data_IF_995755741062
#
_entry.id   IF_995755741062
#
_cell.length_a   1.000
_cell.length_b   1.000
_cell.length_c   1.000
_cell.angle_alpha   90.00
_cell.angle_beta   90.00
_cell.angle_gamma   90.00
#
_symmetry.space_group_name_H-M   'P 1'
#
loop_
_entity.id
_entity.type
_entity.pdbx_description
1 polymer ?
#
# COMPACT_ATOMS: atom_id res chain seq x y z
N UNK A 1 -1.60 -0.63 11.80
CA UNK A 1 -0.43 0.03 11.54
C UNK A 1 0.99 -0.08 11.34
N UNK A 2 1.12 -1.52 10.77
CA UNK A 2 2.39 -2.26 9.84
C UNK A 2 2.62 -1.42 8.01
N UNK A 3 1.52 -1.44 7.83
CA UNK A 3 1.42 -1.03 6.52
C UNK A 3 2.08 0.16 6.45
N UNK A 4 1.49 1.31 7.34
CA UNK A 4 2.17 2.51 7.14
C UNK A 4 3.58 2.43 7.91
N UNK A 5 3.80 1.56 8.35
CA UNK A 5 5.30 1.27 8.79
C UNK A 5 6.29 1.15 7.51
N UNK A 6 5.64 0.26 7.07
CA UNK A 6 6.97 0.35 5.17
C UNK A 6 6.56 0.96 4.67
N UNK A 7 5.59 1.85 4.22
CA UNK A 7 5.35 3.59 3.47
C UNK A 7 6.20 4.30 4.31
N UNK A 8 5.72 4.37 5.27
CA UNK A 8 6.60 5.32 6.37
C UNK A 8 8.23 4.84 6.35
N UNK A 9 8.87 4.10 6.47
CA UNK A 9 9.83 3.73 6.22
C UNK A 9 10.63 4.23 5.01
N UNK A 10 9.71 4.04 3.87
CA UNK A 10 10.55 4.64 2.64
C UNK A 10 10.33 5.96 2.94
N UNK A 11 9.23 6.95 3.06
CA UNK A 11 8.89 8.08 2.94
C UNK A 11 10.28 8.91 4.53
N UNK A 12 10.16 8.20 5.23
CA UNK A 12 11.24 8.46 6.37
C UNK A 12 12.57 8.39 5.87
N UNK A 13 13.24 7.72 5.04
CA UNK A 13 14.16 7.78 4.39
C UNK A 13 14.57 9.21 4.02
N UNK A 14 13.70 10.16 3.65
CA UNK A 14 14.23 10.99 3.00
C UNK A 14 14.35 12.48 4.53
N UNK A 15 13.66 12.20 5.83
CA UNK A 15 13.90 13.28 6.63
C UNK A 15 14.55 12.50 7.67
N UNK A 16 15.98 12.42 8.34
CA UNK A 16 16.13 11.56 9.48
C UNK A 16 15.91 12.64 10.36
N UNK A 17 14.68 12.02 10.98
CA UNK A 17 14.17 12.80 12.77
C UNK A 17 15.41 12.91 13.71
N UNK A 18 15.52 14.07 13.86
CA UNK A 18 16.30 14.37 15.58
C UNK A 18 15.34 13.67 16.41
N UNK A 19 15.81 12.38 17.07
CA UNK A 19 15.20 11.97 17.98
C UNK A 19 15.37 12.89 19.28
N UNK A 20 14.00 12.61 20.20
CA UNK A 20 13.63 13.65 20.82
C UNK A 20 14.52 13.35 22.26
N UNK A 21 15.27 14.37 22.82
CA UNK A 21 16.40 14.46 23.92
C UNK A 21 15.46 13.82 25.17
N UNK A 22 14.35 13.85 25.36
CA UNK A 22 13.74 13.30 26.30
C UNK A 22 13.51 11.71 26.33
N UNK A 23 13.75 11.16 25.31
CA UNK A 23 13.32 9.34 25.17
C UNK A 23 14.59 8.61 25.82
N UNK A 24 14.49 7.45 26.75
CA UNK A 24 15.28 6.74 27.31
C UNK A 24 15.37 6.26 26.53
N UNK A 25 16.67 5.10 26.63
CA UNK A 25 17.18 3.96 25.69
C UNK A 25 17.45 3.72 24.31
N UNK A 26 17.89 5.19 23.69
CA UNK A 26 17.64 5.29 22.47
C UNK A 26 18.74 4.71 20.89
N UNK A 27 20.01 3.91 22.27
CA UNK A 27 20.92 3.19 21.82
C UNK A 27 20.82 1.83 21.62
N UNK A 28 20.98 1.47 20.32
CA UNK A 28 20.83 -0.17 20.18
C UNK A 28 22.40 -0.13 20.32
N UNK A 29 22.23 -1.36 21.71
CA UNK A 29 23.16 -2.35 21.82
C UNK A 29 23.75 -3.00 21.36
N UNK A 30 22.60 -4.00 21.13
CA UNK A 30 23.04 -6.01 20.38
C UNK A 30 23.87 -5.12 19.15
N UNK A 31 24.48 -6.27 18.70
CA UNK A 31 25.75 -6.28 17.52
C UNK A 31 24.82 -6.37 16.61
N UNK A 32 25.05 -6.09 15.48
CA UNK A 32 24.45 -6.08 13.93
C UNK A 32 23.99 -7.54 13.47
N UNK A 33 25.14 -8.22 13.92
CA UNK A 33 24.74 -9.67 13.61
C UNK A 33 23.63 -10.45 14.30
N UNK A 34 23.71 -9.67 15.45
CA UNK A 34 22.84 -10.43 16.78
C UNK A 34 21.12 -9.57 15.82
N UNK A 35 21.42 -9.16 15.76
CA UNK A 35 19.73 -8.44 15.10
C UNK A 35 19.57 -8.59 13.85
N UNK A 36 20.14 -9.22 12.73
CA UNK A 36 19.93 -9.87 11.86
C UNK A 36 19.39 -11.39 11.93
N UNK A 37 19.98 -12.01 12.73
CA UNK A 37 19.57 -13.00 13.34
C UNK A 37 18.45 -13.46 14.00
N UNK A 38 17.89 -12.49 15.03
CA UNK A 38 16.79 -12.30 15.24
C UNK A 38 15.37 -11.37 14.55
N UNK A 39 16.09 -10.82 13.36
CA UNK A 39 15.03 -10.64 12.17
C UNK A 39 14.77 -11.53 11.46
N UNK A 40 15.76 -12.19 11.13
CA UNK A 40 15.87 -13.66 10.15
C UNK A 40 14.78 -14.99 11.02
N UNK A 41 14.86 -15.20 12.33
CA UNK A 41 14.53 -15.81 13.08
C UNK A 41 13.01 -15.71 12.47
N UNK A 42 12.50 -13.96 13.26
CA UNK A 42 11.06 -14.13 12.95
C UNK A 42 10.67 -13.57 11.88
N UNK A 43 11.09 -13.68 10.66
CA UNK A 43 10.54 -13.51 9.72
C UNK A 43 10.34 -15.14 8.81
N UNK A 44 11.14 -15.73 9.44
CA UNK A 44 11.26 -17.58 8.90
C UNK A 44 9.44 -18.09 9.83
N UNK A 45 9.14 -17.48 11.00
CA UNK A 45 8.28 -17.89 11.81
C UNK A 45 7.31 -17.29 10.97
N UNK A 46 6.91 -15.69 10.82
CA UNK A 46 6.10 -15.70 9.95
C UNK A 46 5.79 -16.04 8.45
N UNK A 47 6.98 -16.42 7.63
CA UNK A 47 7.05 -17.41 6.41
C UNK A 47 6.44 -18.81 6.75
N UNK A 48 6.83 -19.15 7.67
CA UNK A 48 6.51 -20.90 8.17
C UNK A 48 4.74 -20.90 8.25
N UNK A 49 3.77 -19.52 8.65
CA UNK A 49 2.44 -19.22 9.03
C UNK A 49 1.96 -19.02 7.16
N UNK A 50 2.55 -18.72 6.46
CA UNK A 50 1.97 -19.07 5.00
C UNK A 50 1.93 -20.33 4.27
N UNK A 51 0.58 -20.42 3.88
CA UNK A 51 1.07 -21.53 2.55
C UNK A 51 1.78 -21.36 1.52
N UNK A 52 2.27 -22.28 0.85
CA UNK A 52 4.19 -22.48 0.51
C UNK A 52 3.41 -22.32 -0.93
N UNK A 53 2.05 -22.71 -1.31
CA UNK A 53 2.30 -22.53 -2.57
C UNK A 53 1.38 -21.62 -3.09
N UNK A 54 0.73 -20.35 -2.00
CA UNK A 54 0.07 -19.36 -2.78
C UNK A 54 0.15 -17.91 -2.23
N UNK A 55 1.07 -18.26 -1.35
CA UNK A 55 1.53 -17.20 -0.45
C UNK A 55 0.72 -16.68 0.31
N UNK A 56 -0.60 -17.00 0.74
CA UNK A 56 -1.72 -16.35 1.88
C UNK A 56 -1.39 -16.99 3.01
N UNK A 57 -1.59 -16.67 3.76
CA UNK A 57 -1.93 -16.71 5.66
C UNK A 57 -3.08 -17.46 5.29
N UNK A 58 -3.03 -18.84 6.17
CA UNK A 58 -4.33 -19.80 6.23
C UNK A 58 -5.43 -18.76 6.96
N UNK A 59 -5.56 -18.52 7.76
CA UNK A 59 -6.49 -17.25 7.88
C UNK A 59 -6.72 -15.68 7.68
N UNK A 60 -5.77 -15.68 7.04
CA UNK A 60 -5.62 -13.77 6.45
C UNK A 60 -6.17 -13.23 5.22
N UNK A 61 -5.77 -12.30 4.24
CA UNK A 61 -5.43 -11.65 3.13
C UNK A 61 -4.97 -12.05 2.58
N UNK A 62 -4.72 -11.57 1.22
CA UNK A 62 -3.66 -11.38 0.66
C UNK A 62 -2.53 -10.69 1.11
N UNK A 63 -3.67 -8.96 1.68
CA UNK A 63 -3.64 -7.62 2.17
C UNK A 63 -2.34 -7.78 3.00
N UNK A 64 -2.53 -9.02 4.41
CA UNK A 64 -1.25 -9.28 5.42
C UNK A 64 -0.26 -9.76 5.34
N UNK A 65 -0.37 -10.94 3.98
CA UNK A 65 0.73 -11.60 3.52
C UNK A 65 1.87 -10.68 2.80
N UNK A 66 0.97 -9.03 1.91
CA UNK A 66 1.76 -7.74 1.46
C UNK A 66 2.98 -7.23 2.70
N UNK A 67 2.29 -7.40 3.56
CA UNK A 67 3.17 -6.71 4.90
C UNK A 67 4.15 -7.29 4.86
N UNK A 68 4.26 -9.02 5.57
CA UNK A 68 5.63 -9.74 5.41
C UNK A 68 6.29 -9.77 3.94
N UNK A 69 5.56 -9.66 2.82
CA UNK A 69 6.30 -9.29 1.63
C UNK A 69 7.07 -8.25 1.58
N UNK A 70 6.85 -6.42 1.72
CA UNK A 70 7.78 -5.70 2.01
C UNK A 70 8.30 -5.47 3.41
N UNK A 71 8.75 -6.58 3.96
CA UNK A 71 9.13 -6.79 5.60
C UNK A 71 10.72 -7.72 4.26
N UNK A 72 10.13 -8.84 4.01
CA UNK A 72 11.29 -9.41 3.77
C UNK A 72 12.24 -8.90 2.44
N UNK A 73 11.27 -7.70 1.56
CA UNK A 73 12.49 -7.39 0.84
C UNK A 73 13.29 -6.14 1.37
N UNK A 74 12.89 -5.46 2.25
CA UNK A 74 13.31 -4.45 3.58
C UNK A 74 14.62 -5.35 4.39
N UNK A 75 14.40 -6.21 4.47
CA UNK A 75 15.32 -7.19 4.80
C UNK A 75 16.36 -7.34 4.25
N UNK A 76 16.02 -8.04 2.85
CA UNK A 76 16.83 -8.00 1.55
C UNK A 76 17.68 -6.68 2.22
N UNK A 77 17.54 -5.55 1.56
CA UNK A 77 17.56 -4.32 1.03
C UNK A 77 18.55 -4.15 2.18
N UNK A 78 18.19 -4.00 3.57
CA UNK A 78 19.45 -3.26 5.07
C UNK A 78 20.49 -4.71 4.86
N UNK A 79 20.70 -5.89 4.70
CA UNK A 79 21.19 -6.82 4.87
C UNK A 79 22.16 -7.55 3.41
N UNK A 80 21.93 -5.96 2.35
CA UNK A 80 22.58 -6.49 0.76
C UNK A 80 22.68 -7.45 0.76
N UNK A 81 21.60 -8.26 0.53
CA UNK A 81 21.22 -10.06 0.10
C UNK A 81 20.14 -9.87 -0.92
N UNK A 82 19.51 -10.69 -1.71
CA UNK A 82 18.32 -11.13 -2.60
C UNK A 82 17.99 -12.44 -1.83
N UNK A 83 17.71 -12.98 -0.50
CA UNK A 83 17.38 -14.56 -0.19
C UNK A 83 15.76 -14.76 -0.46
N UNK A 84 14.96 -13.93 -0.84
CA UNK A 84 13.52 -13.52 -0.52
C UNK A 84 13.08 -13.53 -1.89
N UNK A 85 14.02 -13.05 -2.90
CA UNK A 85 13.66 -12.52 -4.40
C UNK A 85 12.63 -13.27 -5.29
N UNK A 86 13.52 -14.53 -4.99
CA UNK A 86 12.75 -15.60 -5.84
C UNK A 86 11.36 -15.78 -4.78
N UNK A 87 11.01 -16.18 -3.75
CA UNK A 87 10.22 -16.92 -3.28
C UNK A 87 9.10 -15.55 -3.16
N UNK A 88 9.34 -14.38 -3.48
CA UNK A 88 8.40 -12.97 -3.23
C UNK A 88 8.18 -13.29 -4.73
N UNK A 89 8.78 -13.38 -5.69
CA UNK A 89 8.02 -13.53 -7.22
C UNK A 89 7.36 -14.71 -7.77
N UNK A 90 7.57 -16.24 -6.88
CA UNK A 90 6.78 -17.03 -6.78
C UNK A 90 4.91 -16.84 -6.19
N UNK A 91 5.18 -15.97 -4.88
CA UNK A 91 3.93 -15.35 -4.40
C UNK A 91 3.51 -14.60 -5.09
N UNK A 92 3.87 -13.40 -5.44
CA UNK A 92 3.32 -12.20 -6.21
C UNK A 92 2.53 -12.96 -7.28
N UNK A 93 3.03 -14.09 -7.97
CA UNK A 93 2.78 -14.59 -9.13
C UNK A 93 1.14 -15.52 -8.93
N UNK A 94 1.44 -15.87 -7.75
CA UNK A 94 0.51 -17.26 -7.47
C UNK A 94 -1.17 -16.04 -6.90
N UNK A 95 -0.72 -15.04 -5.85
CA UNK A 95 -1.86 -13.82 -5.79
C UNK A 95 -2.10 -13.39 -7.08
N UNK A 96 -1.75 -12.87 -8.03
CA UNK A 96 -2.38 -12.26 -9.33
C UNK A 96 -2.87 -13.45 -10.09
N UNK A 97 -2.40 -14.82 -9.82
CA UNK A 97 -3.53 -16.25 -10.49
C UNK A 97 -4.43 -16.25 -9.72
N UNK A 98 -4.51 -16.42 -8.29
CA UNK A 98 -6.10 -16.34 -7.76
C UNK A 98 -6.92 -15.54 -7.37
N UNK A 99 -6.17 -14.24 -7.43
CA UNK A 99 -6.77 -13.02 -7.59
C UNK A 99 -6.48 -11.94 -8.12
N UNK A 100 -7.75 -11.76 -9.35
CA UNK A 100 -7.06 -10.76 -10.49
C UNK A 100 -6.91 -9.34 -10.05
N UNK A 101 -5.90 -8.59 -10.45
CA UNK A 101 -5.82 -7.31 -9.81
C UNK A 101 -5.32 -7.03 -8.02
N UNK A 102 -5.45 -8.12 -7.69
CA UNK A 102 -4.76 -7.82 -6.39
C UNK A 102 -6.05 -7.48 -5.57
N UNK A 103 -7.70 -7.75 -5.84
CA UNK A 103 -8.86 -7.59 -5.63
C UNK A 103 -9.14 -8.42 -4.57
N UNK A 104 -8.79 -8.97 -3.15
CA UNK A 104 -9.41 -9.66 -2.48
C UNK A 104 -10.54 -9.31 -1.47
N UNK A 105 -11.43 -9.75 -2.01
CA UNK A 105 -13.33 -9.50 -1.26
C UNK A 105 -13.31 -9.64 -0.25
N UNK A 106 -12.42 -10.73 0.61
CA UNK A 106 -12.57 -11.02 1.82
C UNK A 106 -11.84 -9.81 2.98
N UNK A 107 -12.66 -9.36 3.35
CA UNK A 107 -12.27 -8.35 4.35
C UNK A 107 -13.31 -9.15 5.74
N UNK A 108 -12.25 -9.95 6.27
CA UNK A 108 -12.14 -10.51 7.39
C UNK A 108 -12.59 -9.18 8.46
N UNK A 109 -14.03 -9.20 8.90
CA UNK A 109 -14.48 -8.69 10.17
C UNK A 109 -14.17 -8.97 10.93
N UNK A 110 -12.82 -8.94 11.47
CA UNK A 110 -12.68 -9.48 12.96
C UNK A 110 -12.34 -8.20 14.03
N UNK A 111 -12.89 -6.57 13.69
CA UNK A 111 -12.43 -5.53 14.05
C UNK A 111 -13.36 -4.75 13.84
N UNK A 112 -14.73 -4.38 12.80
CA UNK A 112 -15.41 -3.68 12.20
C UNK A 112 -14.05 -3.02 11.16
N UNK A 113 -13.17 -2.53 11.01
CA UNK A 113 -12.37 -1.61 9.81
C UNK A 113 -12.31 -1.98 8.91
N UNK A 114 -13.12 -1.67 7.85
CA UNK A 114 -13.25 -1.84 6.50
C UNK A 114 -12.45 -1.26 5.71
N UNK A 115 -10.95 -2.24 5.46
CA UNK A 115 -10.03 -1.81 4.56
C UNK A 115 -10.51 -1.88 3.26
N UNK A 116 -9.67 -0.67 2.81
CA UNK A 116 -10.11 -1.07 1.01
C UNK A 116 -9.93 -1.80 0.44
N UNK A 117 -10.79 -2.36 -0.28
CA UNK A 117 -10.87 -3.89 -0.92
C UNK A 117 -9.50 -3.90 -2.29
N UNK A 118 -9.42 -3.05 -2.59
CA UNK A 118 -7.79 -2.40 -3.02
C UNK A 118 -6.58 -2.86 -1.90
N UNK A 119 -5.66 -3.64 -2.82
CA UNK A 119 -4.85 -4.16 -1.76
C UNK A 119 -3.52 -3.11 -2.04
N UNK A 120 -3.47 -2.11 -1.37
CA UNK A 120 -2.03 -0.78 -1.69
C UNK A 120 -1.06 -1.67 -0.91
N UNK A 121 -0.76 -2.55 -0.13
CA UNK A 121 -0.11 -3.17 0.26
C UNK A 121 0.81 -4.01 -0.61
N UNK A 122 0.18 -4.43 -1.64
CA UNK A 122 0.87 -5.26 -2.67
C UNK A 122 2.02 -4.64 -3.47
N UNK A 123 1.12 -3.14 -4.05
CA UNK A 123 1.28 -2.05 -4.79
C UNK A 123 2.87 -1.63 -3.70
N UNK A 124 2.79 -1.50 -2.87
CA UNK A 124 4.33 -0.93 -2.25
C UNK A 124 4.55 -2.20 -1.97
N UNK A 125 4.59 -2.82 -1.41
CA UNK A 125 5.93 -4.61 -1.70
C UNK A 125 6.17 -4.75 -3.61
N UNK A 126 5.19 -4.39 -4.15
CA UNK A 126 5.77 -4.79 -5.34
C UNK A 126 7.12 -3.75 -5.82
N UNK A 127 6.37 -2.28 -5.66
CA UNK A 127 7.24 -1.37 -5.94
C UNK A 127 8.79 -1.05 -5.45
N UNK A 128 8.82 -1.99 -3.79
CA UNK A 128 10.16 -1.92 -2.61
C UNK A 128 10.98 -3.35 -3.30
N UNK A 129 9.99 -4.16 -4.02
CA UNK A 129 10.84 -5.04 -4.28
C UNK A 129 11.76 -4.73 -5.65
N UNK A 130 10.81 -4.09 -6.55
CA UNK A 130 11.77 -3.19 -7.88
C UNK A 130 12.77 -2.79 -7.49
N UNK A 131 12.87 -1.19 -7.05
CA UNK A 131 13.78 -0.80 -6.19
C UNK A 131 14.44 -1.36 -5.79
N UNK A 132 14.73 -2.77 -4.61
CA UNK A 132 15.53 -3.51 -3.56
C UNK A 132 16.69 -4.58 -4.85
N UNK A 133 15.73 -5.05 -6.03
CA UNK A 133 16.41 -6.13 -6.70
C UNK A 133 16.14 -5.31 -8.22
N UNK A 134 16.06 -4.00 -8.74
CA UNK A 134 15.95 -4.21 -9.79
C UNK A 134 15.67 -5.13 -10.99
N UNK A 135 14.26 -5.03 -10.75
CA UNK A 135 13.61 -6.38 -11.59
C UNK A 135 12.35 -5.97 -12.44
N UNK A 136 12.28 -6.01 -13.13
CA UNK A 136 11.09 -5.42 -13.77
C UNK A 136 9.35 -6.33 -13.32
N UNK A 137 9.63 -7.46 -13.34
CA UNK A 137 8.42 -8.46 -12.73
C UNK A 137 7.90 -7.37 -11.49
N UNK A 138 8.43 -7.44 -10.49
CA UNK A 138 7.83 -6.42 -9.63
C UNK A 138 7.13 -5.39 -9.61
N UNK A 139 7.62 -4.55 -10.85
CA UNK A 139 7.05 -2.99 -11.74
C UNK A 139 5.81 -3.41 -11.82
N UNK A 140 5.63 -4.39 -12.75
CA UNK A 140 4.49 -4.97 -13.29
C UNK A 140 3.40 -5.03 -12.38
N UNK A 141 3.67 -6.28 -11.37
CA UNK A 141 2.87 -6.40 -10.19
C UNK A 141 2.36 -5.03 -9.52
N UNK A 142 3.32 -4.29 -9.32
CA UNK A 142 2.88 -2.91 -8.48
C UNK A 142 2.08 -2.13 -9.79
N UNK A 143 2.16 -1.69 -10.85
CA UNK A 143 1.22 -1.53 -11.88
C UNK A 143 -0.15 -2.36 -11.92
N UNK A 144 -0.16 -3.48 -11.80
CA UNK A 144 -1.61 -4.85 -11.93
C UNK A 144 -1.77 -3.79 -10.41
N UNK A 145 -1.58 -3.83 -9.41
CA UNK A 145 -2.50 -3.84 -8.98
C UNK A 145 -2.88 -2.44 -8.28
N UNK A 146 -2.09 -1.81 -8.79
CA UNK A 146 -2.80 0.12 -8.81
C UNK A 146 -3.75 0.22 -10.12
N UNK A 147 -3.65 -0.51 -11.39
CA UNK A 147 -5.08 -0.03 -12.11
C UNK A 147 -5.92 -0.75 -11.49
N UNK A 148 -5.79 -1.58 -10.48
CA UNK A 148 -7.25 -2.50 -9.78
C UNK A 148 -7.68 -1.10 -8.95
N UNK A 149 -7.00 -0.75 -8.38
CA UNK A 149 -7.03 0.26 -7.14
C UNK A 149 -7.64 1.59 -7.93
N UNK A 150 -6.98 2.25 -9.19
CA UNK A 150 -7.57 3.19 -9.77
C UNK A 150 -8.99 3.27 -9.95
N UNK A 151 -9.63 2.44 -10.59
CA UNK A 151 -10.63 1.25 -11.30
C UNK A 151 -12.03 1.76 -9.78
N UNK A 152 -11.81 2.03 -8.46
CA UNK A 152 -12.19 2.46 -7.19
C UNK A 152 -11.34 4.04 -6.82
N UNK A 153 -11.15 4.72 -7.62
CA UNK A 153 -10.68 5.97 -7.52
C UNK A 153 -11.07 6.84 -8.09
N UNK A 154 -11.57 7.76 -7.79
CA UNK A 154 -12.68 9.25 -8.54
C UNK A 154 -11.76 9.75 -9.85
N UNK A 155 -11.76 10.12 -10.87
CA UNK A 155 -11.26 10.94 -11.74
C UNK A 155 -11.91 12.35 -11.87
N UNK A 156 -10.89 13.18 -12.53
CA UNK A 156 -11.85 14.49 -12.45
C UNK A 156 -12.89 14.50 -13.64
N UNK A 157 -12.39 14.01 -14.57
CA UNK A 157 -13.53 13.44 -15.38
C UNK A 157 -15.16 12.68 -14.62
N UNK A 158 -14.91 11.53 -14.22
CA UNK A 158 -16.02 11.01 -13.74
C UNK A 158 -16.33 11.47 -12.24
N UNK A 159 -15.62 12.85 -11.90
CA UNK A 159 -16.26 13.41 -10.79
C UNK A 159 -17.24 14.73 -11.71
N UNK A 160 -16.84 15.02 -12.93
CA UNK A 160 -17.73 16.00 -13.60
C UNK A 160 -18.73 15.51 -14.00
N UNK A 161 -19.12 14.35 -14.67
CA UNK A 161 -19.61 13.79 -15.38
C UNK A 161 -20.77 12.70 -13.90
N UNK A 162 -20.42 12.93 -12.72
CA UNK A 162 -21.03 12.22 -11.63
C UNK A 162 -21.18 10.89 -11.35
N UNK A 163 -20.45 9.78 -11.84
CA UNK A 163 -20.41 8.85 -12.45
C UNK A 163 -19.52 7.70 -12.44
N UNK A 164 -19.40 7.26 -11.74
CA UNK A 164 -17.99 6.07 -11.80
C UNK A 164 -18.72 4.61 -12.01
N UNK A 165 -17.73 4.06 -13.34
CA UNK A 165 -18.04 2.41 -13.53
C UNK A 165 -18.47 1.74 -12.39
N UNK A 166 -17.69 1.65 -11.26
CA UNK A 166 -17.79 0.86 -10.60
C UNK A 166 -18.85 0.87 -9.29
N UNK A 167 -19.93 1.97 -9.41
CA UNK A 167 -20.79 1.98 -8.39
C UNK A 167 -22.32 2.17 -9.43
N UNK A 168 -22.98 2.17 -7.77
CA UNK A 168 -24.56 2.24 -9.07
C UNK A 168 -25.27 3.07 -8.21
N UNK A 169 -24.58 4.17 -8.10
CA UNK A 169 -25.10 5.49 -7.99
C UNK A 169 -24.65 6.95 -8.42
N UNK A 170 -24.85 8.45 -8.56
CA UNK A 170 -24.75 9.45 -8.59
C UNK A 170 -24.04 9.83 -7.94
N UNK A 171 -22.23 10.50 -8.35
CA UNK A 171 -21.76 11.32 -7.37
C UNK A 171 -22.36 12.62 -6.84
N UNK A 172 -22.43 12.58 -5.65
CA UNK A 172 -22.78 14.20 -4.87
C UNK A 172 -21.52 15.18 -5.50
N UNK A 173 -22.20 16.33 -6.44
CA UNK A 173 -21.73 17.39 -6.66
C UNK A 173 -21.41 18.68 -4.85
N UNK A 174 -20.34 18.35 -4.68
CA UNK A 174 -19.89 19.16 -3.94
C UNK A 174 -19.04 20.49 -4.03
N UNK A 175 -19.02 21.28 -3.45
CA UNK A 175 -18.04 22.76 -3.38
C UNK A 175 -16.73 22.36 -4.12
N UNK A 176 -16.45 21.47 -3.45
CA UNK A 176 -15.11 21.16 -3.50
C UNK A 176 -14.91 19.88 -4.66
N UNK A 177 -14.56 19.33 -5.37
CA UNK A 177 -14.24 18.47 -6.24
C UNK A 177 -13.96 17.00 -5.33
N UNK A 178 -14.65 15.70 -5.83
CA UNK A 178 -14.88 14.55 -5.08
C UNK A 178 -13.73 13.23 -5.78
N UNK A 179 -12.80 14.55 -6.94
CA UNK A 179 -11.96 13.24 -7.90
C UNK A 179 -10.69 13.17 -6.61
N UNK A 180 -9.94 12.16 -6.71
CA UNK A 180 -9.09 11.86 -6.04
C UNK A 180 -9.15 10.87 -4.83
N UNK A 181 -10.66 11.02 -4.32
CA UNK A 181 -11.39 10.10 -3.45
C UNK A 181 -11.45 8.70 -3.94
N UNK A 182 -10.83 7.90 -3.09
CA UNK A 182 -11.20 6.02 -3.08
C UNK A 182 -12.40 5.67 -1.84
N UNK A 183 -12.58 4.98 -2.84
CA UNK A 183 -13.78 4.17 -1.86
C UNK A 183 -13.10 2.96 -1.36
N UNK A 184 -13.90 2.67 0.34
CA UNK A 184 -13.54 1.44 1.17
C UNK A 184 -13.34 0.51 0.44
N UNK A 185 -14.17 0.17 -0.39
CA UNK A 185 -14.73 -1.57 -0.66
C UNK A 185 -14.89 -1.27 -2.56
N UNK A 186 -14.98 -2.65 -2.48
CA UNK A 186 -15.93 -3.01 -4.14
C UNK A 186 -17.42 -2.91 -4.42
N UNK A 187 -17.97 -2.99 -3.03
CA UNK A 187 -20.00 -2.92 -2.99
C UNK A 187 -19.99 -1.75 -4.19
N UNK A 188 -21.42 -1.97 -4.87
CA UNK A 188 -21.28 -1.14 -5.77
C UNK A 188 -22.31 -0.11 -5.16
N UNK A 189 -22.76 -0.08 -3.63
CA UNK A 189 -23.82 0.65 -3.49
C UNK A 189 -23.36 1.10 -2.27
N UNK A 190 -22.26 1.01 -1.60
CA UNK A 190 -21.47 1.31 -0.89
C UNK A 190 -20.81 2.88 -1.02
N UNK A 191 -21.17 3.69 -0.20
CA UNK A 191 -21.07 5.23 -0.74
C UNK A 191 -19.49 5.57 0.21
N UNK A 192 -18.74 5.29 1.10
CA UNK A 192 -18.14 5.41 1.95
C UNK A 192 -16.54 5.78 1.23
N UNK A 193 -16.44 7.09 1.12
CA UNK A 193 -14.87 7.38 0.41
C UNK A 193 -13.75 6.93 1.98
N UNK A 194 -12.61 6.84 1.82
CA UNK A 194 -12.01 5.84 2.90
C UNK A 194 -10.70 6.95 2.95
N UNK A 195 -10.59 8.21 3.83
CA UNK A 195 -9.19 8.99 3.72
C UNK A 195 -7.77 8.15 3.80
N UNK A 196 -8.11 7.04 4.06
CA UNK A 196 -6.93 5.92 4.47
C UNK A 196 -6.39 4.99 3.13
N UNK A 197 -7.67 5.08 2.04
CA UNK A 197 -7.31 4.32 1.27
C UNK A 197 -6.69 5.81 -0.21
N UNK A 198 -7.17 6.66 0.33
CA UNK A 198 -6.76 7.67 -0.59
C UNK A 198 -5.59 8.14 -0.83
N UNK A 199 -5.40 8.05 1.07
CA UNK A 199 -3.57 8.43 1.19
C UNK A 199 -2.82 7.59 0.33
N UNK A 200 -3.16 6.33 0.70
CA UNK A 200 -2.45 5.10 0.66
C UNK A 200 -2.01 5.41 -1.20
N UNK A 201 -3.44 5.38 -1.94
CA UNK A 201 -3.71 5.72 -3.45
C UNK A 201 -2.25 6.84 -3.91
N UNK A 202 -2.62 8.34 -3.33
CA UNK A 202 -1.75 9.11 -3.41
C UNK A 202 -0.01 8.45 -2.97
N UNK A 203 -0.18 7.95 -2.09
CA UNK A 203 1.70 7.61 -1.79
C UNK A 203 2.06 6.67 -3.13
N UNK A 204 1.00 5.36 -3.11
CA UNK A 204 1.42 4.45 -4.44
C UNK A 204 1.44 5.21 -5.97
N UNK A 205 0.43 6.01 -5.99
CA UNK A 205 0.99 6.83 -7.13
C UNK A 205 1.81 7.48 -7.52
N UNK A 206 2.26 8.20 -6.31
CA UNK A 206 3.67 9.03 -6.38
C UNK A 206 5.34 8.27 -6.49
N UNK A 207 5.05 7.19 -5.78
CA UNK A 207 5.78 6.22 -5.78
C UNK A 207 5.90 5.45 -7.93
N UNK A 208 4.94 5.39 -8.02
CA UNK A 208 5.24 4.95 -9.31
C UNK A 208 5.51 5.86 -10.50
N UNK A 209 4.87 6.92 -9.92
CA UNK A 209 5.24 8.44 -11.42
C UNK A 209 6.74 8.38 -11.22
N UNK A 210 7.48 8.64 -10.06
CA UNK A 210 8.77 8.56 -9.47
C UNK A 210 9.36 7.49 -10.73
N UNK A 211 9.27 6.47 -10.72
CA UNK A 211 9.82 5.33 -11.34
C UNK A 211 9.67 5.02 -12.79
N UNK A 212 8.55 5.44 -13.42
CA UNK A 212 7.93 5.33 -14.72
C UNK A 212 8.04 6.71 -15.62
N UNK A 213 8.17 7.69 -14.94
CA UNK A 213 7.94 9.22 -15.46
C UNK A 213 6.70 9.55 -16.11
N UNK A 214 5.47 8.37 -15.70
CA UNK A 214 4.41 8.87 -16.42
C UNK A 214 3.31 9.49 -15.73
N UNK A 215 2.97 10.20 -16.37
CA UNK A 215 1.94 11.29 -15.96
C UNK A 215 0.53 10.99 -15.88
N UNK A 216 -0.29 9.52 -16.38
CA UNK A 216 -0.82 9.17 -15.68
C UNK A 216 -1.18 9.01 -13.51
N UNK A 217 0.25 8.62 -13.39
CA UNK A 217 0.38 8.38 -11.82
C UNK A 217 0.41 9.77 -11.22
N UNK A 218 1.35 10.62 -12.00
CA UNK A 218 1.32 11.98 -11.55
C UNK A 218 0.30 12.49 -11.20
N UNK A 219 -0.93 12.40 -12.08
CA UNK A 219 -2.27 13.43 -12.05
C UNK A 219 -2.98 12.75 -11.03
N UNK A 220 -3.02 11.66 -10.93
CA UNK A 220 -3.57 10.87 -9.86
C UNK A 220 -3.24 10.84 -8.40
N UNK A 221 -1.87 11.23 -8.45
CA UNK A 221 -1.17 11.65 -7.09
C UNK A 221 -1.68 12.76 -6.77
N UNK A 222 -1.72 13.83 -7.80
CA UNK A 222 -2.16 15.33 -7.35
C UNK A 222 -3.62 15.30 -7.34
N UNK A 223 -4.62 14.83 -7.86
CA UNK A 223 -6.09 14.05 -7.27
C UNK A 223 -6.34 13.85 -6.03
N UNK A 224 -5.71 13.07 -5.97
CA UNK A 224 -5.43 12.17 -4.46
C UNK A 224 -5.04 13.16 -3.26
N UNK A 225 -3.70 13.87 -3.26
CA UNK A 225 -3.21 14.75 -2.54
C UNK A 225 -4.57 16.02 -2.07
N UNK A 226 -4.94 16.52 -3.46
CA UNK A 226 -6.01 18.17 -3.37
C UNK A 226 -7.25 17.28 -2.93
N UNK A 227 -7.97 16.07 -2.56
CA UNK A 227 -8.54 15.38 -1.99
C UNK A 227 -8.62 15.50 -0.59
N UNK A 228 -7.97 14.76 -0.38
CA UNK A 228 -7.09 14.76 1.36
C UNK A 228 -6.99 16.27 1.92
N UNK A 229 -5.87 17.19 1.06
CA UNK A 229 -6.33 18.15 1.66
C UNK A 229 -7.25 19.53 1.71
N UNK A 230 -8.05 19.26 0.60
CA UNK A 230 -9.49 20.19 0.66
C UNK A 230 -10.58 19.44 1.24
N UNK A 231 -10.89 18.45 1.51
CA UNK A 231 -12.12 17.84 1.92
C UNK A 231 -11.88 17.15 3.32
N UNK A 232 -11.01 16.58 3.46
CA UNK A 232 -10.42 15.76 5.15
C UNK A 232 -9.55 16.70 6.06
N UNK A 233 -9.16 17.67 5.75
CA UNK A 233 -8.37 18.57 6.28
C UNK A 233 -9.49 19.80 6.80
N UNK A 234 -9.91 20.00 7.60
CA UNK A 234 -11.10 21.58 8.36
C UNK A 234 -10.25 22.68 8.16
N UNK A 235 -10.51 23.72 8.38
CA UNK A 235 -9.63 24.94 8.17
C UNK A 235 -9.88 25.40 9.50
N UNK A 236 -10.21 24.93 10.94
CA UNK A 236 -10.69 25.06 12.13
C UNK A 236 -9.55 24.90 13.19
N UNK A 237 -8.69 24.31 13.05
CA UNK A 237 -7.59 24.04 13.69
C UNK A 237 -6.74 24.99 14.24
N UNK A 238 -6.56 25.89 13.76
CA UNK A 238 -5.42 26.66 14.16
C UNK A 238 -6.30 28.27 14.45
N UNK A 239 -6.91 28.71 15.26
CA UNK A 239 -7.12 29.59 16.46
C UNK A 239 -6.82 29.54 17.81
#
# INVERSE_FOLDING_TARGET
MSALFALSSYSMAAEEPKLPTAWRGTNVTQSRVCRINVATSALQEAMDMLNQTDGQFHNGTYADAGVLYAQMVEFDRLTNHTKYKHKLKHYFKATLSNKSGFLDHQVISIYNECFPATDFRMIAAGWAAYKTYNDSEFLEYAEASWASARRYTISQEQAMLGTIETKNFTLATCNETLAGGTYSNTDTNSTDLDSLASGMFFVVSALLANVTSNNTYTDAAIQSLYFITSLLQSPSDYT
#
